data_IF_013748736402
#
_entry.id   IF_013748736402
#
_cell.length_a   1.000
_cell.length_b   1.000
_cell.length_c   1.000
_cell.angle_alpha   90.00
_cell.angle_beta   90.00
_cell.angle_gamma   90.00
#
_symmetry.space_group_name_H-M   'P 1'
#
loop_
_entity.id
_entity.type
_entity.pdbx_description
1 polymer ?
#
# COMPACT_ATOMS: atom_id res chain seq x y z
N UNK A 1 -14.05 -2.09 -10.74
CA UNK A 1 -13.14 -3.65 -10.53
C UNK A 1 -11.69 -2.43 -10.21
N UNK A 2 -11.17 -3.03 -9.24
CA UNK A 2 -9.88 -2.51 -8.28
C UNK A 2 -8.88 -3.82 -8.39
N UNK A 3 -7.34 -3.26 -9.20
CA UNK A 3 -6.52 -3.93 -9.01
C UNK A 3 -5.67 -3.89 -7.68
N UNK A 4 -5.47 -5.13 -7.10
CA UNK A 4 -4.00 -5.28 -5.47
C UNK A 4 -3.15 -4.84 -6.10
N UNK A 5 -2.16 -4.79 -5.57
CA UNK A 5 -0.79 -5.09 -5.52
C UNK A 5 0.03 -5.77 -4.45
N UNK A 6 1.06 -6.70 -4.72
CA UNK A 6 1.60 -7.28 -3.71
C UNK A 6 3.09 -7.54 -4.06
N UNK A 7 4.17 -7.13 -2.84
CA UNK A 7 5.76 -7.36 -3.33
C UNK A 7 5.89 -8.78 -2.96
N UNK A 8 6.25 -9.66 -3.73
CA UNK A 8 6.32 -11.04 -3.37
C UNK A 8 7.97 -11.21 -3.02
N UNK A 9 7.67 -11.60 -1.71
CA UNK A 9 9.81 -12.05 -1.29
C UNK A 9 9.32 -13.62 -1.04
N UNK A 10 10.79 -13.70 -1.30
CA UNK A 10 11.14 -15.15 -1.09
C UNK A 10 10.45 -16.38 -1.75
N UNK A 11 10.63 -16.03 -3.17
CA UNK A 11 9.59 -17.23 -4.18
C UNK A 11 10.29 -18.57 -4.12
N UNK A 12 9.74 -19.79 -3.78
CA UNK A 12 9.59 -21.05 -3.32
C UNK A 12 10.43 -22.22 -4.84
N UNK A 13 11.51 -22.06 -4.98
CA UNK A 13 12.07 -22.68 -6.45
C UNK A 13 10.81 -23.84 -6.84
N UNK A 14 11.11 -24.57 -5.80
CA UNK A 14 9.53 -25.59 -6.29
C UNK A 14 8.27 -25.74 -6.34
N UNK A 15 8.11 -24.69 -5.59
CA UNK A 15 6.13 -24.30 -5.47
C UNK A 15 5.84 -23.16 -6.10
N UNK A 16 6.24 -22.28 -6.32
CA UNK A 16 6.43 -21.15 -7.10
C UNK A 16 5.79 -20.10 -5.43
N UNK A 17 5.64 -20.59 -4.39
CA UNK A 17 5.02 -19.67 -3.37
C UNK A 17 5.76 -19.04 -2.97
N UNK A 18 5.44 -17.80 -2.99
CA UNK A 18 6.08 -16.46 -1.97
C UNK A 18 5.44 -16.14 -0.82
N UNK A 19 6.25 -15.09 -0.10
CA UNK A 19 5.74 -14.27 1.50
C UNK A 19 5.17 -13.03 0.42
N UNK A 20 4.00 -13.28 0.64
CA UNK A 20 3.06 -11.20 -0.07
C UNK A 20 2.36 -11.14 0.35
N UNK A 21 3.65 -10.01 0.66
CA UNK A 21 3.63 -8.33 1.21
C UNK A 21 2.00 -7.21 0.21
N UNK A 22 1.28 -7.49 0.64
CA UNK A 22 0.06 -6.86 0.44
C UNK A 22 0.25 -4.77 0.22
N UNK A 23 0.75 -4.30 -0.81
CA UNK A 23 0.78 -2.73 -1.16
C UNK A 23 0.12 -2.47 -1.08
N UNK A 24 -1.40 -2.54 -1.37
CA UNK A 24 -2.59 -2.01 -1.66
C UNK A 24 -3.51 -1.74 -3.07
N UNK A 25 -4.23 -1.02 -3.37
CA UNK A 25 -5.30 -1.25 -4.65
C UNK A 25 -5.25 0.19 -5.46
N UNK A 26 -5.26 -0.18 -6.55
CA UNK A 26 -5.52 0.83 -7.42
C UNK A 26 -7.21 0.42 -7.53
N UNK A 27 -8.67 1.45 -7.29
CA UNK A 27 -9.92 1.13 -7.72
C UNK A 27 -9.98 2.08 -9.27
N UNK A 28 -10.95 1.17 -9.82
CA UNK A 28 -10.82 1.50 -11.31
C UNK A 28 -11.31 3.23 -11.61
N UNK A 29 -10.67 4.57 -11.66
CA UNK A 29 -11.36 5.52 -11.58
C UNK A 29 -11.18 6.90 -10.63
N UNK A 30 -10.20 5.91 -9.39
CA UNK A 30 -9.69 6.22 -8.25
C UNK A 30 -8.65 6.41 -7.90
N UNK A 31 -7.90 7.12 -6.91
CA UNK A 31 -6.89 7.01 -6.38
C UNK A 31 -6.17 5.75 -5.69
N UNK A 32 -4.82 5.59 -5.89
CA UNK A 32 -4.36 4.13 -5.31
C UNK A 32 -4.70 4.27 -4.03
N UNK A 33 -4.98 3.30 -3.21
CA UNK A 33 -5.34 3.19 -2.15
C UNK A 33 -3.68 2.31 -0.92
N UNK A 34 -3.01 2.63 -0.31
CA UNK A 34 -1.84 1.79 0.24
C UNK A 34 -2.76 1.22 1.31
N UNK A 35 -1.66 -0.26 1.81
CA UNK A 35 -1.98 -0.52 2.88
C UNK A 35 -1.22 0.26 3.78
N UNK A 36 -1.51 0.60 5.11
CA UNK A 36 -0.69 0.79 5.71
C UNK A 36 -0.35 -0.65 6.90
N UNK A 37 1.00 -0.28 7.30
CA UNK A 37 1.41 -1.41 8.71
C UNK A 37 1.40 -0.85 9.71
N UNK A 38 1.19 -1.14 11.58
CA UNK A 38 1.60 -0.86 12.31
C UNK A 38 2.46 -1.49 12.71
N UNK A 39 3.28 -1.02 13.91
CA UNK A 39 4.37 -1.75 15.05
C UNK A 39 4.18 -1.90 15.94
N UNK A 40 2.76 -2.63 16.15
CA UNK A 40 2.50 -3.23 17.03
C UNK A 40 2.32 -4.68 17.35
N UNK A 41 3.14 -5.45 18.32
CA UNK A 41 3.08 -6.36 17.89
C UNK A 41 2.27 -7.73 18.40
N UNK A 42 1.07 -6.89 19.36
CA UNK A 42 -0.32 -8.11 19.89
C UNK A 42 -1.01 -7.26 18.67
N UNK A 43 -0.93 -6.67 17.55
CA UNK A 43 -1.75 -6.40 16.67
C UNK A 43 -1.85 -7.35 15.59
N UNK A 44 -3.04 -7.65 14.52
CA UNK A 44 -2.84 -8.12 13.53
C UNK A 44 -2.41 -7.45 12.41
N UNK A 45 -2.14 -6.42 12.69
CA UNK A 45 -1.58 -5.04 11.42
C UNK A 45 -0.08 -5.05 11.44
N UNK A 46 0.36 -6.02 12.57
CA UNK A 46 2.31 -5.95 12.57
C UNK A 46 2.41 -5.85 11.39
N UNK A 47 4.01 -5.33 11.49
CA UNK A 47 4.28 -4.66 9.84
C UNK A 47 5.35 -5.91 9.71
N UNK A 48 5.15 -6.85 8.76
CA UNK A 48 6.20 -7.97 8.46
C UNK A 48 7.00 -7.46 7.97
N UNK A 49 7.43 -6.11 7.72
CA UNK A 49 8.84 -5.28 7.17
C UNK A 49 9.63 -5.19 8.21
N UNK A 50 9.31 -5.39 9.35
CA UNK A 50 10.28 -4.94 11.26
C UNK A 50 10.51 -3.25 11.42
N UNK A 51 9.31 -2.47 10.27
CA UNK A 51 9.23 -1.36 10.62
C UNK A 51 7.53 -0.87 10.36
N UNK A 52 7.32 -0.14 10.67
CA UNK A 52 5.65 0.57 10.69
C UNK A 52 5.87 1.21 9.11
N UNK A 53 4.78 1.11 8.23
CA UNK A 53 4.76 1.86 7.25
C UNK A 53 3.58 2.72 6.77
N UNK A 54 3.63 4.07 6.56
CA UNK A 54 2.69 4.91 7.10
C UNK A 54 2.45 5.98 6.14
N UNK A 55 3.64 6.13 5.01
CA UNK A 55 3.46 7.04 4.21
C UNK A 55 3.74 6.47 2.90
N UNK A 56 3.69 6.85 2.16
CA UNK A 56 4.36 6.50 0.63
C UNK A 56 6.01 6.62 0.60
N UNK A 57 6.59 7.38 1.50
CA UNK A 57 7.74 7.32 1.69
C UNK A 57 8.53 6.50 2.24
N UNK A 58 7.45 5.42 3.66
CA UNK A 58 7.79 4.20 4.16
C UNK A 58 7.08 3.08 2.67
N UNK A 59 7.50 3.09 2.39
CA UNK A 59 6.99 2.21 1.05
C UNK A 59 7.97 1.83 -0.16
N UNK A 60 8.47 3.57 -0.18
CA UNK A 60 9.90 3.38 -1.11
C UNK A 60 11.09 3.18 -0.14
N UNK A 61 10.94 3.04 0.94
CA UNK A 61 11.94 2.20 2.05
C UNK A 61 11.77 0.91 1.93
N UNK A 62 10.69 0.31 1.55
CA UNK A 62 10.53 -0.99 1.83
C UNK A 62 10.89 -1.64 0.28
N UNK A 63 10.67 -0.85 -0.87
CA UNK A 63 10.87 -1.33 -1.73
C UNK A 63 12.54 -1.12 -2.40
N UNK A 64 13.42 -0.20 -1.57
CA UNK A 64 14.83 0.02 -1.57
C UNK A 64 15.26 -1.14 -0.31
N UNK A 65 14.85 -1.38 0.25
CA UNK A 65 15.49 -2.32 1.58
C UNK A 65 15.39 -3.73 1.29
N UNK A 66 13.75 -4.27 0.95
CA UNK A 66 13.57 -5.58 0.18
C UNK A 66 13.70 -6.00 -0.29
N UNK A 67 14.41 -7.10 -0.99
CA UNK A 67 13.91 -7.73 -2.50
C UNK A 67 13.46 -8.49 -2.94
N UNK A 68 12.36 -7.97 -3.66
CA UNK A 68 10.88 -8.82 -4.18
C UNK A 68 10.65 -8.01 -5.42
N UNK A 69 9.60 -8.54 -6.11
CA UNK A 69 8.88 -8.47 -6.96
C UNK A 69 7.53 -7.73 -6.62
N UNK A 70 6.90 -6.34 -7.27
CA UNK A 70 6.00 -5.97 -7.19
C UNK A 70 5.02 -6.58 -8.47
N UNK A 71 3.84 -6.92 -7.91
CA UNK A 71 3.01 -7.54 -9.00
C UNK A 71 1.83 -7.36 -8.15
N UNK A 72 1.18 -6.96 -9.36
CA UNK A 72 -0.42 -7.23 -9.55
C UNK A 72 -1.26 -8.13 -9.06
N UNK A 73 -2.50 -8.01 -8.63
CA UNK A 73 -3.88 -9.66 -8.52
C UNK A 73 -3.39 -10.59 -9.59
N UNK A 74 -3.10 -10.20 -10.74
CA UNK A 74 -3.29 -11.06 -12.24
C UNK A 74 -1.77 -11.70 -12.24
N UNK A 75 -0.42 -11.68 -11.22
CA UNK A 75 0.54 -12.06 -11.50
C UNK A 75 1.74 -11.07 -12.26
N UNK A 76 1.21 -10.21 -13.11
CA UNK A 76 2.00 -9.08 -13.72
C UNK A 76 2.75 -8.20 -13.38
N UNK A 77 4.08 -8.45 -13.04
CA UNK A 77 5.48 -8.00 -12.06
C UNK A 77 5.27 -6.31 -13.13
N UNK A 78 5.64 -5.75 -12.23
CA UNK A 78 6.18 -4.27 -12.07
C UNK A 78 7.64 -4.13 -12.50
N UNK A 79 7.94 -3.61 -13.28
CA UNK A 79 9.43 -3.85 -13.40
C UNK A 79 10.41 -2.73 -13.05
N UNK A 80 9.29 -1.75 -12.33
CA UNK A 80 10.59 -0.19 -11.56
C UNK A 80 9.29 -0.02 -10.54
N UNK A 81 9.55 -1.04 -9.46
CA UNK A 81 8.51 -0.50 -8.31
C UNK A 81 8.83 0.91 -7.62
N UNK A 82 9.77 1.82 -8.09
CA UNK A 82 10.02 3.39 -7.78
C UNK A 82 9.65 4.45 -8.68
N UNK A 83 9.57 3.67 -9.79
CA UNK A 83 9.53 4.57 -10.98
C UNK A 83 7.69 4.47 -10.49
N UNK A 84 7.27 3.67 -10.51
CA UNK A 84 5.57 2.97 -10.52
C UNK A 84 4.81 3.80 -9.44
N UNK A 85 5.95 4.05 -8.03
CA UNK A 85 5.07 4.67 -6.71
C UNK A 85 5.19 6.21 -7.20
N UNK A 86 6.39 7.07 -8.21
CA UNK A 86 6.30 7.62 -8.56
C UNK A 86 5.49 8.58 -9.21
N UNK A 87 5.19 7.72 -10.08
CA UNK A 87 3.63 7.72 -11.18
C UNK A 87 2.31 7.95 -10.46
N UNK A 88 2.25 7.87 -9.46
CA UNK A 88 1.12 7.57 -8.80
C UNK A 88 0.94 8.97 -8.06
N UNK A 89 -0.57 9.34 -8.17
CA UNK A 89 -1.09 10.62 -8.10
C UNK A 89 -1.86 10.20 -7.23
N UNK A 90 -1.73 11.38 -5.71
CA UNK A 90 -2.65 11.57 -4.70
C UNK A 90 -4.42 11.78 -5.40
N UNK A 91 -5.42 11.78 -4.72
CA UNK A 91 -6.52 11.90 -5.05
C UNK A 91 -6.94 13.16 -5.28
N UNK A 92 -7.75 13.73 -6.51
CA UNK A 92 -8.07 15.02 -7.03
C UNK A 92 -9.09 15.82 -5.57
N UNK A 93 -9.22 17.00 -5.85
CA UNK A 93 -10.18 17.48 -4.47
C UNK A 93 -11.71 17.14 -4.61
N UNK A 94 -12.28 16.77 -5.90
CA UNK A 94 -13.38 16.09 -6.49
C UNK A 94 -13.40 14.55 -5.56
N UNK A 95 -12.42 13.71 -5.87
CA UNK A 95 -12.01 12.24 -5.08
C UNK A 95 -12.05 12.86 -3.54
N UNK A 96 -11.80 13.73 -3.22
CA UNK A 96 -11.25 13.86 -2.08
C UNK A 96 -12.89 14.52 -1.11
N UNK A 97 -13.32 15.37 -1.85
CA UNK A 97 -15.21 15.79 -1.25
C UNK A 97 -15.93 14.62 -1.25
N UNK A 98 -15.72 13.75 -2.56
CA UNK A 98 -16.48 12.26 -2.53
C UNK A 98 -16.41 11.76 -1.55
N UNK A 99 -14.95 11.83 -0.85
CA UNK A 99 -14.54 10.87 0.36
C UNK A 99 -14.87 11.73 1.46
N UNK A 100 -15.17 12.92 1.37
CA UNK A 100 -14.98 14.10 3.04
C UNK A 100 -15.69 13.96 3.81
N UNK A 101 -16.58 12.68 3.11
CA UNK A 101 -17.90 12.46 4.38
C UNK A 101 -17.31 11.45 5.61
N UNK A 102 -16.55 10.75 4.88
CA UNK A 102 -15.85 9.03 5.67
C UNK A 102 -14.76 9.52 6.22
N UNK A 103 -13.64 10.03 5.49
CA UNK A 103 -12.45 9.84 5.74
C UNK A 103 -12.06 11.10 6.35
N UNK A 104 -11.32 11.35 7.67
CA UNK A 104 -10.51 12.30 8.48
C UNK A 104 -9.56 12.93 7.53
N UNK A 105 -10.01 14.49 7.35
CA UNK A 105 -8.83 15.20 6.84
C UNK A 105 -7.39 15.74 7.14
N UNK A 106 -6.87 14.55 7.92
CA UNK A 106 -5.86 15.16 7.98
C UNK A 106 -5.08 13.47 8.15
N UNK A 107 -3.48 13.92 8.20
CA UNK A 107 -2.62 13.34 9.37
C UNK A 107 -3.09 12.61 10.25
N UNK A 108 -3.44 11.37 10.34
CA UNK A 108 -3.87 10.43 11.84
C UNK A 108 -2.94 8.99 11.45
N UNK A 109 -2.17 9.04 12.11
CA UNK A 109 -1.51 7.23 11.78
C UNK A 109 -2.07 6.50 12.51
N UNK A 110 -3.26 6.73 13.94
CA UNK A 110 -4.12 6.41 14.91
C UNK A 110 -5.14 5.86 14.65
N UNK A 111 -5.90 6.30 13.15
CA UNK A 111 -7.12 5.95 12.32
C UNK A 111 -6.80 5.20 11.55
N UNK A 112 -7.96 4.02 11.59
CA UNK A 112 -8.36 3.24 10.37
C UNK A 112 -7.34 3.86 9.13
N UNK A 113 -8.10 5.11 8.71
CA UNK A 113 -7.54 5.45 7.01
C UNK A 113 -7.46 6.57 7.53
N UNK A 114 -6.26 7.07 6.84
CA UNK A 114 -5.33 8.32 7.35
C UNK A 114 -5.15 8.77 5.92
N UNK A 115 -4.14 10.00 5.71
CA UNK A 115 -3.60 10.46 4.31
C UNK A 115 -2.16 10.89 5.24
N UNK A 116 -1.33 10.10 4.66
CA UNK A 116 0.10 10.81 4.16
C UNK A 116 0.24 12.29 4.14
N UNK A 117 1.52 13.17 4.36
CA UNK A 117 1.68 14.21 4.05
C UNK A 117 1.47 14.95 2.79
N UNK A 118 1.67 13.82 1.73
CA UNK A 118 1.33 14.19 0.49
C UNK A 118 -0.21 14.20 -0.31
N UNK A 119 -0.97 13.38 1.02
CA UNK A 119 -2.12 13.15 0.41
C UNK A 119 -2.79 11.68 -0.17
N UNK A 120 -1.69 11.02 0.31
CA UNK A 120 -1.73 9.43 -0.25
C UNK A 120 -2.82 9.06 0.73
N UNK A 121 -3.36 7.90 0.47
CA UNK A 121 -4.36 7.26 1.39
C UNK A 121 -3.75 5.97 1.46
N UNK A 122 -4.26 6.05 2.77
CA UNK A 122 -3.58 4.57 3.38
C UNK A 122 -4.48 3.95 4.49
N UNK A 123 -5.17 2.89 4.51
CA UNK A 123 -6.13 2.08 4.88
C UNK A 123 -5.09 0.44 6.10
N UNK A 124 -6.07 0.68 7.05
CA UNK A 124 -5.16 -0.35 8.31
C UNK A 124 -5.54 -2.16 7.66
N UNK A 125 -6.89 -1.75 7.29
CA UNK A 125 -7.61 -2.92 6.70
C UNK A 125 -7.76 -3.56 5.70
N UNK A 126 -8.09 -5.08 5.32
CA UNK A 126 -8.08 -5.76 4.24
C UNK A 126 -8.99 -4.51 3.07
N UNK A 127 -8.62 -4.84 1.91
CA UNK A 127 -9.31 -4.40 0.50
C UNK A 127 -10.40 -5.65 0.30
N UNK A 128 -11.34 -5.47 0.39
CA UNK A 128 -12.68 -6.21 0.15
C UNK A 128 -12.64 -5.89 -1.78
#
# INVERSE_FOLDING_TARGET
MGTNYYLREHPCGSCGRSDELHVGKSSGGWSFGFRGYRHDPDDDRYSPTGYPVLSRDDWRKVFTDKPGRLVDEYGREVENPIEWLDALQPPDLKQQRWEGSNMGSYWRPDARDWRDTEGFRFYDGDFS
#
